data_IF_757729217690
#
_entry.id   IF_757729217690
#
_cell.length_a   1.000
_cell.length_b   1.000
_cell.length_c   1.000
_cell.angle_alpha   90.00
_cell.angle_beta   90.00
_cell.angle_gamma   90.00
#
_symmetry.space_group_name_H-M   'P 1'
#
loop_
_entity.id
_entity.type
_entity.pdbx_description
1 polymer ?
#
# COMPACT_ATOMS: atom_id res chain seq x y z
N UNK A 1 -34.33 39.90 -10.18
CA UNK A 1 -33.23 39.24 -9.47
C UNK A 1 -32.16 40.14 -10.28
N UNK A 2 -31.27 40.90 -8.94
CA UNK A 2 -29.99 41.84 -9.50
C UNK A 2 -28.84 41.30 -9.67
N UNK A 3 -27.99 41.89 -10.42
CA UNK A 3 -26.78 40.97 -10.99
C UNK A 3 -26.02 41.24 -9.55
N UNK A 4 -26.06 41.46 -8.57
CA UNK A 4 -25.35 41.21 -7.36
C UNK A 4 -25.86 40.28 -6.60
N UNK A 5 -26.95 39.94 -6.45
CA UNK A 5 -27.48 38.90 -5.78
C UNK A 5 -27.50 37.44 -6.68
N UNK A 6 -27.43 37.09 -7.65
CA UNK A 6 -27.21 36.37 -8.58
C UNK A 6 -25.28 35.81 -7.99
N UNK A 7 -24.47 36.92 -8.24
CA UNK A 7 -22.90 36.63 -7.57
C UNK A 7 -22.75 36.33 -6.69
N UNK A 8 -23.45 36.66 -5.85
CA UNK A 8 -23.69 35.81 -4.39
C UNK A 8 -23.90 34.47 -4.45
N UNK A 9 -25.11 34.06 -5.16
CA UNK A 9 -25.52 32.75 -5.49
C UNK A 9 -24.52 31.97 -5.82
N UNK A 10 -23.73 32.57 -6.92
CA UNK A 10 -23.16 31.48 -7.87
C UNK A 10 -22.08 31.59 -6.77
N UNK A 11 -21.22 32.60 -6.21
CA UNK A 11 -20.07 32.39 -5.12
C UNK A 11 -20.37 31.23 -4.02
N UNK A 12 -21.92 31.38 -3.44
CA UNK A 12 -22.10 30.83 -2.21
C UNK A 12 -22.34 28.90 -2.66
N UNK A 13 -22.89 28.71 -4.45
CA UNK A 13 -22.92 28.02 -4.88
C UNK A 13 -21.06 27.18 -4.80
N UNK A 14 -20.08 27.75 -5.34
CA UNK A 14 -19.02 27.53 -5.95
C UNK A 14 -18.19 27.01 -4.61
N UNK A 15 -18.07 27.94 -3.58
CA UNK A 15 -17.44 27.87 -2.51
C UNK A 15 -18.05 26.04 -1.45
N UNK A 16 -19.24 25.92 -1.39
CA UNK A 16 -19.68 24.86 -1.20
C UNK A 16 -19.68 23.82 -1.82
N UNK A 17 -19.99 23.94 -3.25
CA UNK A 17 -19.32 22.84 -4.17
C UNK A 17 -18.04 22.13 -4.21
N UNK A 18 -16.64 23.18 -4.25
CA UNK A 18 -15.87 23.27 -3.61
C UNK A 18 -15.56 22.32 -2.39
N UNK A 19 -15.90 22.81 -1.44
CA UNK A 19 -15.98 21.93 0.13
C UNK A 19 -16.40 20.61 0.14
N UNK A 20 -17.31 20.28 -0.66
CA UNK A 20 -18.02 18.93 -0.48
C UNK A 20 -17.33 17.95 -1.41
N UNK A 21 -16.29 18.87 -2.63
CA UNK A 21 -15.88 18.11 -3.14
C UNK A 21 -14.88 17.53 -2.89
N UNK A 22 -13.73 18.37 -2.09
CA UNK A 22 -12.53 18.00 -2.19
C UNK A 22 -12.92 17.15 -0.41
N UNK A 23 -13.63 17.48 0.03
CA UNK A 23 -14.24 16.44 1.52
C UNK A 23 -13.98 14.96 0.74
N UNK A 24 -15.05 14.91 0.13
CA UNK A 24 -14.94 13.33 -0.45
C UNK A 24 -13.69 13.06 -0.93
N UNK A 25 -13.35 13.69 -2.10
CA UNK A 25 -12.41 13.11 -2.42
C UNK A 25 -10.50 12.66 -1.25
N UNK A 26 -11.02 12.87 -0.39
CA UNK A 26 -9.87 13.00 0.65
C UNK A 26 -10.37 11.71 1.65
N UNK A 27 -11.87 11.54 1.97
CA UNK A 27 -12.64 10.23 2.71
C UNK A 27 -12.18 9.00 1.65
N UNK A 28 -11.94 9.12 0.12
CA UNK A 28 -12.14 8.43 -0.51
C UNK A 28 -10.63 7.63 -0.48
N UNK A 29 -9.33 8.65 -0.27
CA UNK A 29 -8.31 8.22 -0.44
C UNK A 29 -7.97 7.57 0.77
N UNK A 30 -8.45 8.08 2.07
CA UNK A 30 -8.15 7.45 3.40
C UNK A 30 -8.65 5.78 3.16
N UNK A 31 -9.94 5.88 3.03
CA UNK A 31 -11.00 4.43 2.80
C UNK A 31 -10.19 3.62 2.41
N UNK A 32 -9.57 3.78 0.66
CA UNK A 32 -8.79 3.46 -0.23
C UNK A 32 -7.37 2.67 0.72
N UNK A 33 -6.72 3.56 1.14
CA UNK A 33 -5.54 3.19 2.03
C UNK A 33 -5.75 1.93 2.93
N UNK A 34 -6.68 2.42 3.72
CA UNK A 34 -7.03 1.66 5.21
C UNK A 34 -7.43 0.35 4.29
N UNK A 35 -8.72 0.10 3.63
CA UNK A 35 -9.24 -1.07 2.85
C UNK A 35 -7.99 -2.02 2.27
N UNK A 36 -7.32 -1.44 1.81
CA UNK A 36 -6.16 -1.93 0.79
C UNK A 36 -5.04 -2.45 1.91
N UNK A 37 -5.00 -2.15 3.27
CA UNK A 37 -3.80 -2.16 4.30
C UNK A 37 -4.38 -3.69 5.04
N UNK A 38 -5.82 -3.08 5.26
CA UNK A 38 -6.43 -4.65 6.04
C UNK A 38 -6.53 -5.66 5.39
N UNK A 39 -6.26 -5.54 4.04
CA UNK A 39 -7.09 -6.82 2.92
C UNK A 39 -5.45 -7.75 2.42
N UNK A 40 -4.54 -6.33 2.68
CA UNK A 40 -3.41 -7.18 2.35
C UNK A 40 -2.52 -7.41 3.51
N UNK A 41 -2.66 -7.31 4.91
CA UNK A 41 -2.43 -7.50 5.94
C UNK A 41 -2.81 -8.97 6.13
N UNK A 42 -4.29 -9.39 6.06
CA UNK A 42 -5.11 -10.39 6.45
C UNK A 42 -4.59 -11.29 5.51
N UNK A 43 -4.20 -10.87 4.01
CA UNK A 43 -3.70 -11.98 3.12
C UNK A 43 -2.38 -12.55 3.21
N UNK A 44 -1.24 -11.68 3.98
CA UNK A 44 -0.44 -11.76 3.99
C UNK A 44 -0.12 -12.23 5.28
N UNK A 45 -1.05 -12.30 6.63
CA UNK A 45 -0.84 -13.19 7.69
C UNK A 45 -0.96 -14.91 7.95
N UNK A 46 -2.16 -15.03 6.52
CA UNK A 46 -2.50 -16.06 6.22
C UNK A 46 -1.18 -17.07 5.54
N UNK A 47 -0.65 -16.63 4.81
CA UNK A 47 0.37 -16.21 3.96
C UNK A 47 1.39 -17.16 4.74
N UNK A 48 1.68 -16.54 5.68
CA UNK A 48 2.84 -16.69 6.83
C UNK A 48 3.10 -18.12 6.75
N UNK A 49 1.95 -18.81 7.34
CA UNK A 49 1.62 -19.84 7.67
C UNK A 49 2.55 -20.84 6.79
N UNK A 50 2.34 -20.72 5.53
CA UNK A 50 2.95 -21.58 4.44
C UNK A 50 4.38 -21.75 4.73
N UNK A 51 5.17 -20.75 5.20
CA UNK A 51 6.15 -20.41 5.31
C UNK A 51 7.32 -20.64 6.42
N UNK A 52 6.47 -20.69 7.66
CA UNK A 52 6.50 -21.63 9.17
C UNK A 52 7.57 -22.30 8.91
N UNK A 53 8.48 -22.97 8.44
CA UNK A 53 9.58 -24.13 8.23
C UNK A 53 10.99 -22.63 7.85
N UNK A 54 10.89 -21.70 7.22
CA UNK A 54 11.91 -21.19 6.53
C UNK A 54 11.42 -19.42 7.77
N UNK A 55 10.59 -18.73 8.21
CA UNK A 55 10.93 -18.10 8.88
C UNK A 55 9.47 -17.94 10.77
N UNK A 56 10.25 -17.02 10.87
CA UNK A 56 9.38 -17.17 12.42
C UNK A 56 7.60 -16.85 12.07
N UNK A 57 6.74 -17.44 12.22
CA UNK A 57 5.19 -17.02 12.71
C UNK A 57 5.56 -15.85 13.91
N UNK A 58 5.01 -14.61 13.14
CA UNK A 58 4.53 -14.01 14.35
C UNK A 58 3.43 -13.68 15.11
N UNK A 59 2.77 -12.79 16.12
CA UNK A 59 1.28 -12.67 16.04
C UNK A 59 0.88 -12.26 14.89
N UNK A 60 -0.96 -12.20 15.07
CA UNK A 60 -1.65 -12.27 14.18
C UNK A 60 -1.91 -10.74 13.42
N UNK A 61 -1.47 -9.56 14.26
CA UNK A 61 -0.90 -8.15 14.01
C UNK A 61 0.27 -7.91 13.20
N UNK A 62 1.37 -8.60 13.18
CA UNK A 62 2.51 -8.36 12.96
C UNK A 62 2.45 -7.80 11.26
N UNK A 63 1.97 -8.55 10.51
CA UNK A 63 2.20 -8.37 8.95
C UNK A 63 0.73 -7.03 8.63
N UNK A 64 -0.10 -6.84 9.52
CA UNK A 64 -1.17 -5.46 9.78
C UNK A 64 0.30 -4.09 10.11
N UNK A 65 0.55 -4.63 11.11
CA UNK A 65 1.87 -3.16 11.45
C UNK A 65 2.93 -3.33 10.51
N UNK A 66 3.81 -4.30 9.80
CA UNK A 66 4.53 -3.82 8.59
C UNK A 66 3.94 -3.16 7.52
N UNK A 67 2.32 -3.64 6.88
CA UNK A 67 2.27 -3.24 6.10
C UNK A 67 1.65 -1.58 6.67
N UNK A 68 0.71 -1.12 7.64
CA UNK A 68 0.63 0.30 8.15
C UNK A 68 2.00 0.58 8.22
N UNK A 69 3.35 0.48 9.30
CA UNK A 69 4.38 1.13 8.59
C UNK A 69 4.99 1.51 7.55
N UNK A 70 5.10 0.92 6.64
CA UNK A 70 5.05 0.91 5.29
C UNK A 70 4.08 2.17 4.75
N UNK A 71 3.18 2.57 5.27
CA UNK A 71 2.47 3.36 4.17
C UNK A 71 2.70 4.81 5.15
N UNK A 72 2.78 4.71 6.29
CA UNK A 72 3.49 5.84 7.57
C UNK A 72 4.66 6.23 7.03
N UNK A 73 6.11 5.30 6.58
CA UNK A 73 7.19 5.61 6.82
C UNK A 73 7.33 5.86 5.04
N UNK A 74 6.62 5.46 4.39
CA UNK A 74 6.86 6.16 2.57
C UNK A 74 5.90 7.63 2.91
N UNK A 75 4.57 7.75 3.57
CA UNK A 75 4.07 8.74 3.77
C UNK A 75 4.61 10.07 4.48
N UNK A 76 5.77 9.78 5.33
CA UNK A 76 5.98 10.82 6.10
C UNK A 76 7.46 11.41 4.95
N UNK A 77 8.20 10.62 4.23
CA UNK A 77 9.31 10.97 3.20
C UNK A 77 8.65 11.82 1.86
N UNK A 78 7.84 10.95 1.22
CA UNK A 78 7.08 11.50 0.32
C UNK A 78 6.20 13.22 0.77
N UNK A 79 6.02 13.11 1.79
CA UNK A 79 5.37 14.52 2.82
C UNK A 79 6.68 15.66 3.12
N UNK A 80 7.67 14.90 3.18
CA UNK A 80 8.86 16.45 2.87
C UNK A 80 9.05 16.59 1.48
N UNK A 81 9.64 15.12 0.63
CA UNK A 81 10.64 15.30 -0.90
C UNK A 81 9.44 15.94 -1.73
N UNK A 82 8.09 15.26 -1.36
CA UNK A 82 7.28 15.82 -2.90
C UNK A 82 5.70 15.96 -2.41
N UNK A 83 5.65 17.08 -1.56
CA UNK A 83 4.19 17.26 -0.74
C UNK A 83 3.29 17.45 -1.60
N UNK A 84 2.56 17.64 -3.07
CA UNK A 84 2.20 18.11 -3.52
C UNK A 84 1.54 16.89 -4.11
N UNK A 85 2.47 15.39 -4.27
CA UNK A 85 2.20 14.03 -4.88
C UNK A 85 2.05 12.86 -3.50
N UNK A 86 2.05 13.42 -2.58
CA UNK A 86 1.65 12.54 -1.45
C UNK A 86 0.42 11.40 -1.61
N UNK A 87 -0.36 11.83 -1.94
CA UNK A 87 -1.60 10.77 -1.92
C UNK A 87 -1.85 10.10 -2.63
N UNK A 88 -1.10 10.90 -4.37
CA UNK A 88 -1.02 10.10 -5.08
C UNK A 88 -0.18 8.88 -5.41
N UNK A 89 1.20 9.67 -4.69
CA UNK A 89 2.48 8.12 -4.38
C UNK A 89 1.60 6.84 -3.88
N UNK A 90 0.78 7.46 -2.71
CA UNK A 90 0.74 6.46 -1.71
C UNK A 90 -0.52 5.73 -2.18
N UNK A 91 -1.82 6.15 -2.64
CA UNK A 91 -2.67 5.81 -3.60
C UNK A 91 -1.73 4.42 -4.43
N UNK A 92 -0.56 4.73 -5.55
CA UNK A 92 0.03 4.02 -5.94
C UNK A 92 0.51 2.90 -5.67
N UNK A 93 1.18 3.39 -4.24
CA UNK A 93 2.07 2.28 -3.40
C UNK A 93 1.34 1.26 -3.12
N UNK A 94 0.11 1.51 -2.69
CA UNK A 94 -1.08 0.47 -1.89
C UNK A 94 -1.73 -0.48 -3.34
N UNK A 95 -1.78 0.06 -4.08
CA UNK A 95 -2.48 -0.60 -5.38
C UNK A 95 -1.44 -1.76 -5.88
N UNK A 96 0.11 -1.43 -5.57
CA UNK A 96 0.77 -1.96 -6.11
C UNK A 96 0.79 -3.87 -5.36
N UNK A 97 0.65 -2.87 -3.87
CA UNK A 97 0.98 -3.76 -2.55
C UNK A 97 -0.60 -4.51 -2.47
N UNK A 98 -1.50 -4.39 -2.58
CA UNK A 98 -2.70 -4.81 -3.09
C UNK A 98 -2.92 -6.11 -4.38
N UNK A 99 -2.07 -5.11 -5.20
CA UNK A 99 -2.29 -6.10 -6.44
C UNK A 99 -1.62 -7.69 -6.11
N UNK A 100 -0.46 -7.30 -5.24
CA UNK A 100 0.57 -8.37 -4.98
C UNK A 100 -0.29 -9.42 -3.97
N UNK A 101 -0.60 -8.81 -3.03
CA UNK A 101 -1.42 -9.68 -2.10
C UNK A 101 -2.58 -10.29 -2.77
N UNK A 102 -3.45 -10.00 -3.94
CA UNK A 102 -4.29 -10.77 -4.71
C UNK A 102 -3.79 -11.66 -5.13
N UNK A 103 -2.54 -11.39 -5.68
CA UNK A 103 -1.88 -12.67 -6.41
C UNK A 103 -1.08 -14.04 -5.47
N UNK A 104 -1.35 -13.57 -3.84
CA UNK A 104 -1.12 -14.63 -3.12
C UNK A 104 -1.81 -15.36 -3.17
N UNK A 105 -3.16 -15.17 -3.58
CA UNK A 105 -4.47 -15.73 -3.01
C UNK A 105 -4.59 -17.29 -3.83
N UNK A 106 -3.74 -17.31 -5.12
CA UNK A 106 -3.34 -18.71 -5.98
C UNK A 106 -2.74 -19.65 -5.04
N UNK A 107 -1.78 -19.21 -4.70
CA UNK A 107 -0.91 -19.67 -3.86
C UNK A 107 -1.59 -20.26 -2.48
N UNK A 108 -2.00 -19.59 -1.94
CA UNK A 108 -3.31 -20.06 -0.51
C UNK A 108 -4.08 -20.79 -0.99
N UNK A 109 -5.24 -21.14 -2.03
CA UNK A 109 -5.77 -21.87 -2.74
C UNK A 109 -5.23 -23.34 -2.83
N UNK A 110 -3.69 -23.28 -3.70
CA UNK A 110 -3.00 -24.27 -3.69
C UNK A 110 -3.10 -25.18 -2.68
N UNK A 111 -2.48 -24.53 -1.42
CA UNK A 111 -1.85 -24.95 -0.50
C UNK A 111 -3.44 -25.81 0.07
N UNK A 112 -4.24 -25.96 0.00
CA UNK A 112 -5.49 -26.29 0.14
C UNK A 112 -6.09 -27.52 -0.70
N UNK A 113 -5.17 -28.10 -1.30
CA UNK A 113 -5.42 -29.00 -2.31
C UNK A 113 -4.15 -30.09 -2.40
N UNK A 114 -2.85 -29.11 -2.59
CA UNK A 114 -1.36 -29.83 -2.41
C UNK A 114 -0.87 -29.79 -0.97
N UNK A 115 -0.01 -30.49 -1.31
CA UNK A 115 1.19 -30.13 0.40
C UNK A 115 2.88 -30.05 -0.49
N UNK A 116 3.07 -28.93 -0.74
CA UNK A 116 4.16 -28.34 -1.30
C UNK A 116 5.16 -27.84 0.41
N UNK A 117 6.34 -28.09 -0.16
CA UNK A 117 7.50 -27.65 1.10
C UNK A 117 7.18 -26.33 0.95
N UNK A 118 7.70 -25.57 2.19
CA UNK A 118 7.43 -24.21 2.36
C UNK A 118 8.62 -23.19 1.48
N UNK A 119 9.80 -23.91 1.12
CA UNK A 119 10.52 -23.22 0.19
C UNK A 119 10.11 -22.78 -1.33
N UNK A 120 8.88 -23.43 -1.67
CA UNK A 120 8.01 -23.42 -3.24
C UNK A 120 7.70 -22.11 -3.07
N UNK A 121 6.34 -21.61 -1.69
CA UNK A 121 5.43 -20.73 -1.42
C UNK A 121 6.48 -19.65 -1.27
N UNK A 122 7.99 -20.08 -0.29
CA UNK A 122 8.78 -19.13 -0.35
C UNK A 122 9.42 -18.06 -2.08
N UNK A 123 9.65 -19.16 -2.84
CA UNK A 123 10.04 -19.40 -4.10
C UNK A 123 8.53 -18.02 -4.62
N UNK A 124 7.85 -18.63 -4.56
CA UNK A 124 6.22 -17.83 -5.58
C UNK A 124 6.14 -16.41 -4.78
N UNK A 125 6.63 -16.49 -3.39
CA UNK A 125 6.26 -14.94 -2.51
C UNK A 125 7.51 -14.46 -3.29
N UNK A 126 8.50 -14.46 -3.17
CA UNK A 126 9.54 -13.48 -4.10
C UNK A 126 9.43 -13.24 -5.50
N UNK A 127 8.93 -14.22 -5.72
CA UNK A 127 8.06 -13.85 -7.93
C UNK A 127 7.13 -12.76 -7.49
N UNK A 128 6.14 -13.01 -6.91
CA UNK A 128 5.75 -11.65 -6.55
C UNK A 128 6.06 -10.62 -5.93
N UNK A 129 6.80 -10.37 -4.93
CA UNK A 129 7.07 -9.28 -4.37
C UNK A 129 8.69 -8.76 -5.35
N UNK A 130 9.12 -9.68 -6.30
CA UNK A 130 9.90 -8.87 -7.60
C UNK A 130 9.37 -8.44 -8.64
N UNK A 131 7.62 -8.84 -8.94
CA UNK A 131 7.12 -8.22 -9.71
C UNK A 131 6.22 -7.04 -9.28
N UNK A 132 6.17 -6.65 -7.75
CA UNK A 132 5.73 -5.58 -6.90
C UNK A 132 6.81 -4.51 -6.91
N UNK A 133 8.09 -4.75 -6.76
CA UNK A 133 9.02 -4.15 -6.85
C UNK A 133 9.64 -3.50 -8.42
N UNK A 134 9.40 -4.15 -9.54
CA UNK A 134 9.47 -3.90 -10.47
C UNK A 134 8.55 -2.83 -11.32
N UNK A 135 7.09 -2.79 -10.68
CA UNK A 135 5.84 -1.86 -11.01
C UNK A 135 6.03 -0.87 -10.14
N UNK A 136 6.47 -0.67 -8.81
CA UNK A 136 6.91 0.21 -8.10
C UNK A 136 7.82 1.22 -8.67
N UNK A 137 8.88 0.40 -9.25
CA UNK A 137 10.00 1.41 -10.15
C UNK A 137 9.61 1.46 -11.31
N UNK A 138 8.47 1.04 -12.21
CA UNK A 138 7.73 1.34 -13.11
C UNK A 138 6.85 2.66 -13.02
N UNK A 139 6.14 2.84 -11.94
CA UNK A 139 5.10 4.03 -11.41
C UNK A 139 5.72 5.23 -10.56
N UNK A 140 6.74 5.12 -9.95
CA UNK A 140 7.74 5.90 -9.77
C UNK A 140 8.45 6.84 -10.74
N UNK A 141 8.74 6.03 -11.78
CA UNK A 141 9.32 6.67 -13.05
C UNK A 141 8.15 7.70 -13.82
N UNK A 142 6.94 7.17 -14.02
CA UNK A 142 6.05 7.68 -14.56
C UNK A 142 5.21 8.97 -13.62
N UNK A 143 5.32 8.48 -12.73
CA UNK A 143 4.91 9.97 -11.80
C UNK A 143 6.44 11.37 -11.25
N UNK A 144 7.35 10.94 -11.84
CA UNK A 144 8.70 11.36 -11.88
C UNK A 144 9.41 11.69 -10.44
N UNK A 145 9.23 10.67 -9.60
CA UNK A 145 9.53 10.98 -8.09
C UNK A 145 11.30 10.63 -8.29
N UNK A 146 11.83 9.94 -9.23
CA UNK A 146 13.16 9.68 -9.02
C UNK A 146 13.07 8.41 -8.02
N UNK A 147 14.07 8.01 -7.99
CA UNK A 147 14.32 6.38 -7.71
C UNK A 147 14.22 6.40 -5.73
N UNK A 148 14.29 7.49 -5.08
CA UNK A 148 14.30 7.74 -4.06
C UNK A 148 13.54 6.90 -2.59
N UNK A 149 12.34 7.24 -3.69
CA UNK A 149 11.25 6.61 -3.04
C UNK A 149 11.42 4.76 -3.00
N UNK A 150 11.75 4.32 -4.00
CA UNK A 150 12.03 3.22 -4.32
C UNK A 150 13.53 2.60 -3.48
N UNK A 151 14.13 3.30 -3.07
CA UNK A 151 15.25 2.96 -2.15
C UNK A 151 14.57 3.03 -0.88
N UNK A 152 14.14 4.47 -0.30
CA UNK A 152 13.59 3.82 0.94
C UNK A 152 12.67 2.96 1.05
N UNK A 153 11.88 2.28 0.06
CA UNK A 153 11.13 1.46 0.32
C UNK A 153 11.58 0.27 0.77
N UNK A 154 12.90 -0.17 -0.22
CA UNK A 154 12.88 -1.37 -0.11
C UNK A 154 13.95 -1.49 1.50
N UNK A 155 14.65 -0.22 1.91
CA UNK A 155 15.47 -0.08 2.92
C UNK A 155 13.99 -0.20 3.93
N UNK A 156 12.72 0.52 4.34
CA UNK A 156 12.02 -0.60 4.91
C UNK A 156 11.87 -1.92 5.13
N UNK A 157 11.95 -2.20 4.22
CA UNK A 157 11.42 -3.67 3.99
C UNK A 157 13.48 -4.75 4.52
N UNK A 158 13.82 -4.07 4.11
CA UNK A 158 15.04 -4.86 4.70
C UNK A 158 15.11 -4.72 6.30
N UNK A 159 15.02 -3.32 6.52
CA UNK A 159 14.63 -3.16 8.08
C UNK A 159 14.17 -4.13 9.00
N UNK A 160 12.89 -3.86 8.64
CA UNK A 160 11.52 -5.19 9.13
C UNK A 160 12.10 -6.59 8.61
N UNK A 161 12.73 -6.74 7.79
CA UNK A 161 12.84 -8.30 7.93
C UNK A 161 14.05 -9.13 8.83
N UNK A 162 14.89 -7.81 9.27
CA UNK A 162 16.27 -7.89 10.14
C UNK A 162 15.65 -8.01 11.54
N UNK A 163 14.40 -7.42 11.48
CA UNK A 163 13.70 -7.12 13.13
C UNK A 163 13.16 -8.92 13.25
N UNK A 164 12.38 -9.13 12.09
CA UNK A 164 11.76 -10.46 12.06
C UNK A 164 12.89 -11.69 12.65
N UNK A 165 14.43 -11.47 12.03
CA UNK A 165 15.02 -12.72 11.82
C UNK A 165 15.44 -12.32 13.57
N UNK A 166 15.84 -10.93 14.00
CA UNK A 166 17.16 -11.16 15.26
C UNK A 166 15.98 -10.54 16.52
N UNK A 167 14.86 -10.39 16.77
CA UNK A 167 13.82 -10.32 17.70
C UNK A 167 12.82 -11.81 17.80
#
# INVERSE_FOLDING_TARGET
MNMETLKKYLMLYDENYFGIQQSLKWIYRVAFLLFTWFVTGFILTAYVELLKELMPVGHAYREYLICGGQIIFQGIIISFLFPAQRWTYLGNMMTISFAGALLLLPGLLLAQYLLLPALFYALYFMGVAGLMFLEHIRRTRLLKLGNTLTITWVAYRIMVLLIIFLA
#
